data_IF_021903970698
#
_entry.id   IF_021903970698
#
_cell.length_a   1.000
_cell.length_b   1.000
_cell.length_c   1.000
_cell.angle_alpha   90.00
_cell.angle_beta   90.00
_cell.angle_gamma   90.00
#
_symmetry.space_group_name_H-M   'P 1'
#
loop_
_entity.id
_entity.type
_entity.pdbx_description
1 polymer ?
#
# COMPACT_ATOMS: atom_id res chain seq x y z
N UNK A 1 15.42 -62.93 -12.52
CA UNK A 1 16.46 -62.17 -11.62
C UNK A 1 16.13 -60.84 -11.14
N UNK A 2 14.85 -60.01 -11.39
CA UNK A 2 14.67 -59.19 -10.80
C UNK A 2 13.84 -59.37 -9.09
N UNK A 3 13.25 -60.39 -8.86
CA UNK A 3 12.85 -60.89 -7.81
C UNK A 3 14.11 -61.10 -6.71
N UNK A 4 14.93 -62.32 -7.03
CA UNK A 4 16.06 -62.41 -6.15
C UNK A 4 17.15 -61.23 -5.85
N UNK A 5 16.99 -60.18 -6.81
CA UNK A 5 17.94 -59.25 -6.82
C UNK A 5 16.88 -58.18 -5.54
N UNK A 6 15.96 -58.40 -5.54
CA UNK A 6 14.55 -57.65 -4.59
C UNK A 6 15.03 -58.13 -3.23
N UNK A 7 15.09 -59.54 -2.83
CA UNK A 7 15.17 -60.50 -2.11
C UNK A 7 16.53 -60.45 -1.39
N UNK A 8 17.46 -60.03 -2.10
CA UNK A 8 18.90 -59.57 -1.58
C UNK A 8 18.94 -58.46 -0.91
N UNK A 9 18.22 -57.05 -2.08
CA UNK A 9 18.32 -55.70 -1.18
C UNK A 9 17.14 -56.09 0.32
N UNK A 10 16.14 -56.90 0.13
CA UNK A 10 15.83 -56.68 1.53
C UNK A 10 16.81 -57.14 2.56
N UNK A 11 17.43 -58.64 2.50
CA UNK A 11 17.85 -59.24 3.38
C UNK A 11 19.13 -58.09 3.77
N UNK A 12 19.99 -57.19 2.42
CA UNK A 12 21.13 -57.20 3.24
C UNK A 12 20.97 -55.44 4.01
N UNK A 13 19.64 -54.87 3.68
CA UNK A 13 19.34 -53.80 4.13
C UNK A 13 19.35 -52.63 2.71
N UNK A 14 18.91 -51.27 2.92
CA UNK A 14 18.96 -50.05 1.60
C UNK A 14 20.46 -49.91 1.07
N UNK A 15 20.76 -49.89 0.09
CA UNK A 15 22.06 -50.21 -1.08
C UNK A 15 21.91 -48.91 -2.13
N UNK A 16 23.00 -48.62 -1.96
CA UNK A 16 23.35 -47.39 -3.11
C UNK A 16 23.81 -45.98 -2.32
N UNK A 17 24.00 -45.05 -2.65
CA UNK A 17 24.32 -43.58 -2.40
C UNK A 17 23.13 -42.58 -1.85
N UNK A 18 21.76 -43.09 -2.17
CA UNK A 18 20.55 -42.84 -1.78
C UNK A 18 20.32 -43.45 -0.05
N UNK A 19 20.94 -44.48 0.11
CA UNK A 19 20.50 -45.00 1.41
C UNK A 19 20.88 -43.89 2.76
N UNK A 20 22.33 -43.65 2.20
CA UNK A 20 22.54 -42.45 3.16
C UNK A 20 21.61 -41.60 3.75
N UNK A 21 20.83 -41.03 2.76
CA UNK A 21 19.71 -39.49 3.48
C UNK A 21 18.70 -40.26 3.82
N UNK A 22 18.55 -41.51 3.60
CA UNK A 22 17.01 -42.34 4.75
C UNK A 22 17.26 -41.69 5.78
N UNK A 23 18.54 -41.78 6.81
CA UNK A 23 18.56 -41.29 8.46
C UNK A 23 18.32 -39.80 8.43
N UNK A 24 18.25 -39.20 7.72
CA UNK A 24 18.22 -37.40 7.52
C UNK A 24 16.76 -37.17 7.03
N UNK A 25 15.83 -38.44 6.80
CA UNK A 25 14.37 -37.88 6.18
C UNK A 25 14.66 -37.06 5.09
N UNK A 26 15.59 -37.23 4.23
CA UNK A 26 15.74 -36.90 2.58
C UNK A 26 15.15 -38.09 1.78
N UNK A 27 14.25 -37.87 0.91
CA UNK A 27 14.06 -38.38 -0.33
C UNK A 27 15.05 -38.36 -1.37
N UNK A 28 15.66 -39.40 -1.98
CA UNK A 28 16.72 -39.39 -2.60
C UNK A 28 16.25 -40.63 -3.81
N UNK A 29 16.42 -40.14 -4.82
CA UNK A 29 16.37 -41.19 -5.93
C UNK A 29 17.48 -41.83 -6.83
N UNK A 30 18.02 -42.64 -6.71
CA UNK A 30 19.22 -42.92 -7.61
C UNK A 30 18.96 -43.85 -8.97
N UNK A 31 19.28 -43.49 -10.06
CA UNK A 31 19.22 -43.60 -11.04
C UNK A 31 20.69 -44.90 -11.98
N UNK A 32 20.52 -45.88 -12.06
CA UNK A 32 21.38 -46.83 -12.32
C UNK A 32 21.15 -47.36 -13.50
N UNK A 33 22.56 -47.70 -14.41
CA UNK A 33 22.38 -48.30 -15.80
C UNK A 33 22.84 -49.65 -15.23
N UNK A 34 21.66 -50.34 -15.43
CA UNK A 34 22.05 -51.91 -15.26
C UNK A 34 22.63 -52.38 -16.62
N UNK A 35 24.03 -52.65 -16.48
CA UNK A 35 24.58 -53.37 -17.88
C UNK A 35 24.00 -54.91 -17.86
N UNK A 36 23.47 -55.44 -18.70
CA UNK A 36 23.48 -56.90 -18.65
C UNK A 36 24.56 -57.81 -19.47
N UNK A 37 25.34 -58.47 -18.30
CA UNK A 37 26.24 -59.03 -18.70
C UNK A 37 26.45 -60.38 -19.26
N UNK A 38 24.65 -61.07 -19.63
CA UNK A 38 24.93 -62.23 -20.17
C UNK A 38 25.01 -62.28 -21.72
N UNK A 39 25.32 -61.43 -22.37
CA UNK A 39 25.57 -60.97 -23.59
C UNK A 39 26.93 -60.75 -23.91
N UNK A 40 27.78 -61.82 -23.62
CA UNK A 40 29.53 -62.30 -23.83
C UNK A 40 30.11 -61.82 -25.25
N UNK A 41 29.03 -61.69 -26.37
CA UNK A 41 29.13 -62.26 -27.35
C UNK A 41 28.51 -61.00 -28.13
N UNK A 42 28.48 -59.84 -28.07
CA UNK A 42 28.59 -58.51 -28.84
C UNK A 42 28.78 -56.94 -27.58
N UNK A 43 29.38 -56.21 -28.63
CA UNK A 43 30.19 -55.14 -27.95
C UNK A 43 28.76 -54.10 -28.36
N UNK A 44 27.59 -54.80 -27.78
CA UNK A 44 26.70 -53.63 -27.84
C UNK A 44 26.80 -52.78 -27.39
N UNK A 45 26.70 -51.23 -28.19
CA UNK A 45 26.68 -49.87 -27.48
C UNK A 45 25.46 -49.81 -26.60
N UNK A 46 26.12 -49.21 -25.00
CA UNK A 46 24.87 -48.86 -24.52
C UNK A 46 23.81 -47.95 -25.25
N UNK A 47 22.65 -48.61 -25.40
CA UNK A 47 21.61 -47.78 -26.16
C UNK A 47 21.35 -46.83 -25.73
N UNK A 48 21.91 -45.80 -26.61
CA UNK A 48 21.41 -44.45 -26.03
C UNK A 48 20.13 -43.92 -25.80
N UNK A 49 19.30 -45.00 -26.88
CA UNK A 49 17.99 -44.80 -26.79
C UNK A 49 17.22 -44.99 -25.87
N UNK A 50 17.69 -46.17 -25.30
CA UNK A 50 17.16 -46.15 -23.93
C UNK A 50 17.27 -45.70 -22.45
N UNK A 51 18.83 -45.16 -22.60
CA UNK A 51 18.68 -44.30 -21.39
C UNK A 51 18.13 -43.25 -21.60
N UNK A 52 18.42 -42.70 -22.97
CA UNK A 52 17.54 -41.41 -22.97
C UNK A 52 15.83 -41.01 -22.19
N UNK A 53 15.33 -42.26 -23.13
CA UNK A 53 14.38 -42.67 -22.65
C UNK A 53 14.07 -42.73 -21.36
N UNK A 54 14.49 -42.95 -20.33
CA UNK A 54 14.66 -43.12 -18.63
C UNK A 54 14.71 -41.87 -18.39
N UNK A 55 15.96 -41.22 -18.88
CA UNK A 55 15.87 -39.36 -18.39
C UNK A 55 14.63 -39.07 -18.88
N UNK A 56 14.42 -39.25 -19.98
CA UNK A 56 12.89 -38.35 -20.71
C UNK A 56 12.00 -38.55 -19.57
N UNK A 57 11.60 -39.34 -18.84
CA UNK A 57 10.60 -40.31 -18.21
C UNK A 57 11.18 -39.62 -16.76
N UNK A 58 12.24 -39.94 -16.46
CA UNK A 58 12.11 -39.16 -15.05
C UNK A 58 11.86 -37.42 -15.25
N UNK A 59 12.51 -36.71 -16.19
CA UNK A 59 12.28 -35.51 -16.50
C UNK A 59 10.35 -35.24 -16.54
N UNK A 60 9.94 -35.94 -17.20
CA UNK A 60 8.32 -36.03 -17.61
C UNK A 60 7.82 -36.20 -16.11
N UNK A 61 8.62 -37.13 -15.16
CA UNK A 61 7.79 -37.67 -13.83
C UNK A 61 8.47 -36.06 -12.78
N UNK A 62 9.12 -35.40 -12.95
CA UNK A 62 9.59 -34.02 -12.06
C UNK A 62 8.71 -33.33 -12.91
N UNK A 63 8.14 -32.96 -13.98
CA UNK A 63 7.58 -31.77 -14.56
C UNK A 63 5.68 -32.40 -14.05
N UNK A 64 5.69 -33.86 -14.13
CA UNK A 64 4.37 -34.07 -13.61
C UNK A 64 4.21 -33.42 -12.11
N UNK A 65 5.49 -33.50 -11.17
CA UNK A 65 5.36 -33.35 -10.01
C UNK A 65 5.35 -31.71 -9.76
N UNK A 66 5.96 -31.13 -10.64
CA UNK A 66 5.87 -29.84 -10.46
C UNK A 66 4.06 -29.16 -10.33
N UNK A 67 3.35 -29.75 -11.30
CA UNK A 67 1.89 -29.42 -11.61
C UNK A 67 1.43 -30.06 -9.91
N UNK A 68 1.37 -30.85 -9.48
CA UNK A 68 1.25 -31.65 -7.80
C UNK A 68 1.68 -30.15 -6.79
N UNK A 69 3.20 -30.25 -7.26
CA UNK A 69 3.69 -28.49 -6.58
C UNK A 69 3.03 -27.56 -6.79
N UNK A 70 2.49 -27.29 -7.68
CA UNK A 70 1.54 -26.47 -7.71
C UNK A 70 0.16 -26.09 -6.97
N UNK A 71 -0.20 -27.16 -6.49
CA UNK A 71 -0.92 -27.32 -5.23
C UNK A 71 -0.39 -26.82 -4.09
N UNK A 72 1.44 -26.28 -3.75
CA UNK A 72 1.82 -26.27 -2.85
C UNK A 72 1.50 -24.74 -2.84
N UNK A 73 1.76 -23.85 -1.59
CA UNK A 73 1.55 -22.80 -1.45
C UNK A 73 2.12 -22.21 -1.95
N UNK A 74 2.51 -21.68 -3.34
CA UNK A 74 3.65 -20.68 -3.75
C UNK A 74 4.04 -19.77 -2.69
N UNK A 75 3.44 -19.09 -1.61
CA UNK A 75 3.55 -17.98 -1.26
C UNK A 75 3.09 -18.36 0.34
N UNK A 76 4.37 -18.87 1.25
CA UNK A 76 4.51 -19.34 2.67
C UNK A 76 5.62 -18.46 3.29
N UNK A 77 5.62 -17.93 4.44
CA UNK A 77 6.31 -17.62 5.59
C UNK A 77 6.68 -18.77 6.18
N UNK A 78 8.40 -18.61 6.77
CA UNK A 78 8.87 -19.48 7.28
C UNK A 78 9.41 -18.72 8.90
N UNK A 79 8.69 -18.23 9.53
CA UNK A 79 9.08 -18.20 11.48
C UNK A 79 10.30 -18.72 11.27
N UNK A 80 10.06 -19.51 11.53
CA UNK A 80 10.99 -20.50 12.49
C UNK A 80 11.36 -21.69 11.51
N UNK A 81 12.47 -22.22 11.64
CA UNK A 81 12.71 -23.69 10.94
C UNK A 81 11.91 -24.40 11.03
N UNK A 82 11.08 -24.63 11.97
CA UNK A 82 10.26 -25.76 12.06
C UNK A 82 8.85 -25.20 12.10
N UNK A 83 8.49 -24.02 11.85
CA UNK A 83 7.02 -23.71 11.83
C UNK A 83 6.77 -22.56 10.27
N UNK A 84 5.75 -23.37 9.54
CA UNK A 84 5.36 -23.40 8.36
C UNK A 84 3.51 -22.36 8.46
N UNK A 85 3.73 -21.19 7.75
CA UNK A 85 2.76 -20.15 7.57
C UNK A 85 2.37 -20.02 5.91
N UNK A 86 1.14 -20.33 5.58
CA UNK A 86 0.49 -20.18 4.20
C UNK A 86 -0.05 -19.10 4.33
N UNK A 87 -0.50 -18.22 2.91
CA UNK A 87 -0.86 -17.71 2.53
C UNK A 87 -2.29 -17.06 2.97
N UNK A 88 -2.88 -18.17 3.12
CA UNK A 88 -3.90 -18.56 3.84
C UNK A 88 -4.50 -17.81 5.12
N UNK A 89 -3.04 -18.24 5.69
CA UNK A 89 -3.28 -17.76 7.34
C UNK A 89 -2.30 -16.66 7.55
N UNK A 90 -1.67 -16.20 7.11
CA UNK A 90 -0.75 -14.72 7.17
C UNK A 90 -1.68 -13.55 6.59
N UNK A 91 -2.48 -13.64 5.49
CA UNK A 91 -3.33 -12.79 5.04
C UNK A 91 -4.17 -12.24 5.64
N UNK A 92 -4.68 -13.14 6.56
CA UNK A 92 -5.98 -12.36 7.29
C UNK A 92 -5.49 -10.87 8.05
N UNK A 93 -4.52 -11.10 9.06
CA UNK A 93 -3.89 -10.21 10.14
C UNK A 93 -3.81 -8.82 9.29
N UNK A 94 -3.42 -8.91 7.83
CA UNK A 94 -3.37 -7.57 7.28
C UNK A 94 -4.85 -7.14 6.56
N UNK A 95 -5.65 -7.84 6.43
CA UNK A 95 -6.67 -7.72 5.84
C UNK A 95 -7.85 -6.70 7.47
N UNK A 96 -7.25 -7.54 8.56
CA UNK A 96 -7.60 -7.14 10.00
C UNK A 96 -7.51 -5.77 10.03
N UNK A 97 -5.87 -5.27 9.77
CA UNK A 97 -5.70 -4.08 9.96
C UNK A 97 -5.60 -3.23 8.94
N UNK A 98 -6.47 -3.43 8.15
CA UNK A 98 -6.79 -2.69 7.19
C UNK A 98 -8.44 -2.23 7.07
N UNK A 99 -8.91 -3.17 7.87
CA UNK A 99 -10.76 -3.31 8.32
C UNK A 99 -11.00 -1.69 8.08
N UNK A 100 -10.70 -0.98 9.24
CA UNK A 100 -11.41 0.75 9.67
C UNK A 100 -11.23 1.37 7.78
N UNK A 101 -10.64 1.16 7.19
CA UNK A 101 -10.11 1.45 5.86
C UNK A 101 -11.18 1.17 5.00
N UNK A 102 -11.28 -0.20 4.81
CA UNK A 102 -13.02 -0.63 4.04
C UNK A 102 -13.61 -0.03 4.48
N UNK A 103 -13.96 0.03 6.17
CA UNK A 103 -15.59 0.48 7.00
C UNK A 103 -15.80 2.01 6.12
N UNK A 104 -14.69 2.73 6.24
CA UNK A 104 -14.61 3.93 5.51
C UNK A 104 -14.71 4.43 4.35
N UNK A 105 -14.22 3.60 3.35
CA UNK A 105 -14.14 3.57 2.07
C UNK A 105 -16.09 3.32 1.65
N UNK A 106 -16.38 2.30 2.44
CA UNK A 106 -17.55 2.06 2.34
C UNK A 106 -18.72 3.10 2.74
N UNK A 107 -18.52 3.97 4.20
CA UNK A 107 -19.39 4.43 4.61
C UNK A 107 -19.21 5.82 3.77
N UNK A 108 -18.24 6.37 3.53
CA UNK A 108 -18.41 7.92 2.75
C UNK A 108 -19.03 7.38 1.55
N UNK A 109 -18.23 6.32 0.60
CA UNK A 109 -19.33 5.95 -0.79
C UNK A 109 -21.20 5.90 -0.61
N UNK A 110 -21.40 5.61 0.48
CA UNK A 110 -22.62 5.32 0.14
C UNK A 110 -23.22 7.01 0.89
N UNK A 111 -22.70 7.84 2.00
CA UNK A 111 -23.32 8.74 2.15
C UNK A 111 -23.00 10.24 1.98
N UNK A 112 -22.60 10.17 0.42
CA UNK A 112 -22.10 11.10 -0.04
C UNK A 112 -22.62 11.04 -1.46
N UNK A 113 -23.25 11.87 -1.96
CA UNK A 113 -24.09 12.15 -3.81
C UNK A 113 -23.19 13.42 -4.25
N UNK A 114 -22.49 12.78 -5.29
CA UNK A 114 -21.69 13.86 -6.05
C UNK A 114 -20.26 13.77 -5.83
N UNK A 115 -19.51 12.91 -5.23
CA UNK A 115 -18.76 12.51 -4.98
C UNK A 115 -17.36 13.79 -5.98
N UNK A 116 -16.32 14.71 -5.47
CA UNK A 116 -15.64 14.85 -6.63
C UNK A 116 -14.37 14.48 -7.20
N UNK A 117 -14.79 13.24 -7.77
CA UNK A 117 -13.82 12.35 -8.18
C UNK A 117 -12.68 13.05 -9.03
N UNK A 118 -12.95 13.84 -9.76
CA UNK A 118 -12.15 14.78 -10.79
C UNK A 118 -11.03 15.07 -10.05
N UNK A 119 -11.47 16.13 -8.86
CA UNK A 119 -10.73 16.61 -7.75
C UNK A 119 -9.60 15.62 -7.00
N UNK A 120 -10.55 14.46 -6.76
CA UNK A 120 -9.59 13.50 -5.84
C UNK A 120 -8.71 13.05 -6.90
N UNK A 121 -8.44 12.77 -7.92
CA UNK A 121 -7.63 11.92 -8.67
C UNK A 121 -6.88 13.14 -9.46
N UNK A 122 -6.64 14.32 -9.87
CA UNK A 122 -6.30 15.84 -9.54
C UNK A 122 -5.16 15.43 -8.54
N UNK A 123 -5.37 15.74 -7.57
CA UNK A 123 -4.82 15.90 -6.31
C UNK A 123 -3.76 14.74 -6.29
N UNK A 124 -4.43 13.77 -6.03
CA UNK A 124 -3.37 12.19 -6.52
C UNK A 124 -2.54 12.38 -7.71
N UNK A 125 -2.86 12.37 -8.59
CA UNK A 125 -1.92 13.18 -9.57
C UNK A 125 -0.86 13.98 -9.09
N UNK A 126 -1.04 15.29 -8.59
CA UNK A 126 -0.09 16.08 -8.02
C UNK A 126 1.20 15.38 -7.34
N UNK A 127 0.06 14.88 -6.06
CA UNK A 127 1.45 13.69 -4.72
C UNK A 127 2.19 13.38 -5.55
N UNK A 128 1.70 12.31 -6.63
CA UNK A 128 2.40 11.24 -7.12
C UNK A 128 3.35 11.85 -8.23
N UNK A 129 2.80 12.96 -8.50
CA UNK A 129 3.79 13.43 -9.50
C UNK A 129 5.49 13.76 -8.77
N UNK A 130 5.09 14.69 -7.60
CA UNK A 130 6.07 14.96 -6.50
C UNK A 130 6.90 14.05 -5.92
N UNK A 131 6.26 12.38 -6.01
CA UNK A 131 6.67 11.72 -5.59
C UNK A 131 7.50 10.68 -6.08
N UNK A 132 7.04 10.97 -7.47
CA UNK A 132 8.27 10.41 -8.98
C UNK A 132 9.77 11.68 -8.95
N UNK A 133 9.16 13.01 -8.55
CA UNK A 133 10.24 13.71 -9.14
C UNK A 133 11.27 13.58 -7.63
N UNK A 134 10.76 13.40 -6.23
CA UNK A 134 11.35 12.18 -5.40
C UNK A 134 12.29 11.28 -5.51
N UNK A 135 11.55 10.49 -6.18
CA UNK A 135 12.29 9.13 -6.22
C UNK A 135 13.34 9.45 -7.39
N UNK A 136 13.15 10.22 -8.70
CA UNK A 136 14.29 10.67 -9.74
C UNK A 136 15.35 11.46 -8.73
N UNK A 137 15.22 11.92 -7.58
CA UNK A 137 16.32 12.28 -7.16
C UNK A 137 16.80 11.38 -6.01
N UNK A 138 16.24 10.25 -5.67
CA UNK A 138 16.83 9.08 -4.69
C UNK A 138 17.77 8.61 -6.06
N UNK A 139 17.41 8.35 -7.05
CA UNK A 139 18.56 7.45 -7.82
C UNK A 139 19.37 8.26 -8.64
N UNK A 140 19.11 9.59 -8.59
CA UNK A 140 20.45 10.39 -9.39
C UNK A 140 20.70 11.43 -8.22
N UNK A 141 21.49 11.32 -7.11
CA UNK A 141 21.94 11.66 -6.14
C UNK A 141 22.75 13.42 -6.52
N UNK A 142 23.69 12.94 -7.99
CA UNK A 142 24.28 14.22 -8.06
C UNK A 142 23.45 15.77 -8.72
N UNK A 143 21.93 15.83 -8.89
CA UNK A 143 21.13 16.55 -9.27
C UNK A 143 21.23 17.29 -7.47
N UNK A 144 21.48 16.61 -6.73
CA UNK A 144 21.77 17.13 -5.29
C UNK A 144 22.86 17.94 -4.59
N UNK A 145 24.00 17.70 -5.67
CA UNK A 145 25.40 18.28 -5.54
C UNK A 145 25.30 19.88 -5.19
N UNK A 146 24.95 20.61 -5.80
CA UNK A 146 24.17 21.84 -5.76
C UNK A 146 23.73 22.61 -4.46
N UNK A 147 22.29 22.06 -4.03
CA UNK A 147 21.54 22.09 -2.52
C UNK A 147 22.41 21.30 -1.67
N UNK A 148 23.22 20.33 -1.78
CA UNK A 148 23.74 20.00 -0.68
C UNK A 148 24.83 21.03 0.44
N UNK A 149 25.49 21.70 0.02
CA UNK A 149 26.34 22.69 0.52
C UNK A 149 25.31 24.32 1.24
N UNK A 150 23.95 23.78 0.77
CA UNK A 150 23.76 25.18 1.33
C UNK A 150 22.06 24.11 2.59
N UNK A 151 22.34 22.74 2.75
CA UNK A 151 21.82 22.42 3.93
C UNK A 151 22.73 21.44 5.01
N UNK A 152 23.61 21.35 4.63
CA UNK A 152 25.15 21.40 5.25
C UNK A 152 25.23 22.27 6.60
N UNK A 153 24.74 22.07 7.59
CA UNK A 153 24.89 22.66 8.58
C UNK A 153 25.88 22.14 9.88
N UNK A 154 26.62 21.21 9.33
CA UNK A 154 27.50 19.99 10.02
C UNK A 154 29.08 20.20 8.78
N UNK A 155 29.65 21.05 9.21
CA UNK A 155 31.09 20.55 8.24
C UNK A 155 32.16 19.79 9.40
N UNK A 156 31.70 18.71 9.85
CA UNK A 156 32.79 18.26 10.47
C UNK A 156 32.22 16.65 10.61
N UNK A 157 32.95 15.55 9.56
CA UNK A 157 33.35 14.51 9.56
C UNK A 157 33.87 13.79 8.17
N UNK A 158 34.71 13.47 7.54
CA UNK A 158 35.31 12.63 6.46
C UNK A 158 34.22 11.05 5.97
N UNK A 159 33.54 11.05 6.94
CA UNK A 159 32.83 10.26 6.86
C UNK A 159 31.28 10.08 6.41
N UNK A 160 30.88 11.67 6.14
CA UNK A 160 28.68 12.16 6.47
C UNK A 160 28.31 12.11 5.15
N UNK A 161 29.48 11.79 3.71
CA UNK A 161 28.34 12.19 2.40
C UNK A 161 26.75 11.82 2.61
N UNK A 162 26.96 10.76 2.49
CA UNK A 162 25.72 9.61 2.51
C UNK A 162 24.66 10.47 2.99
N UNK A 163 24.87 10.82 4.58
CA UNK A 163 23.89 11.56 5.81
C UNK A 163 23.11 12.72 5.13
N UNK A 164 24.23 13.46 4.50
CA UNK A 164 24.03 14.88 3.71
C UNK A 164 22.96 14.84 2.97
N UNK A 165 23.23 13.75 2.26
CA UNK A 165 22.06 13.52 1.28
C UNK A 165 20.74 12.91 1.58
N UNK A 166 20.54 12.31 2.84
CA UNK A 166 19.39 11.48 3.45
C UNK A 166 18.98 13.12 3.91
N UNK A 167 19.32 14.09 4.85
CA UNK A 167 18.65 14.78 5.34
C UNK A 167 18.58 15.89 4.14
N UNK A 168 18.64 16.09 3.17
CA UNK A 168 18.91 17.11 1.71
C UNK A 168 17.70 16.92 1.50
N UNK A 169 17.81 15.13 1.31
CA UNK A 169 16.21 14.88 0.63
C UNK A 169 14.59 15.17 1.43
N UNK A 170 15.43 14.68 2.53
CA UNK A 170 13.92 14.93 3.45
C UNK A 170 13.59 16.33 3.37
N UNK A 171 14.27 17.42 3.50
CA UNK A 171 14.11 19.27 3.37
C UNK A 171 13.43 19.11 2.32
N UNK A 172 13.78 18.44 1.04
CA UNK A 172 13.23 18.93 -0.64
C UNK A 172 11.80 18.24 -0.21
N UNK A 173 11.79 16.71 0.51
CA UNK A 173 10.40 16.41 0.47
C UNK A 173 9.56 17.41 1.37
N UNK A 174 9.73 17.68 2.47
CA UNK A 174 8.91 18.46 3.37
C UNK A 174 8.83 19.96 2.68
N UNK A 175 9.52 20.56 1.77
CA UNK A 175 9.48 21.79 0.93
C UNK A 175 8.58 21.55 -0.29
N UNK A 176 8.24 20.31 -1.00
CA UNK A 176 7.29 20.03 -1.79
C UNK A 176 5.94 19.45 -1.22
N UNK A 177 5.94 19.21 0.06
CA UNK A 177 4.79 18.82 0.68
C UNK A 177 3.88 20.05 1.19
N UNK A 178 5.10 21.18 1.38
CA UNK A 178 4.27 22.15 1.74
C UNK A 178 3.96 23.29 0.79
N UNK A 179 4.17 23.10 -0.38
CA UNK A 179 3.83 23.72 -1.68
C UNK A 179 2.76 22.77 -2.74
N UNK A 180 2.94 21.77 -1.96
CA UNK A 180 1.19 20.77 -2.57
C UNK A 180 0.41 21.23 -1.38
N UNK A 181 0.22 21.51 -0.63
CA UNK A 181 -0.83 21.89 0.51
C UNK A 181 -0.98 22.84 0.38
N UNK A 182 -0.18 24.27 0.25
CA UNK A 182 -0.95 25.56 0.31
C UNK A 182 -0.50 26.49 -0.92
N UNK A 183 -0.33 25.43 -1.77
CA UNK A 183 -0.47 26.45 -3.43
C UNK A 183 -0.94 25.46 -4.34
N UNK A 184 -0.77 24.13 -4.81
CA UNK A 184 -1.42 23.63 -6.08
C UNK A 184 -2.92 22.79 -5.20
N UNK A 185 -2.37 22.37 -4.02
CA UNK A 185 -4.54 21.77 -3.50
C UNK A 185 -5.61 22.97 -3.87
N UNK A 186 -5.09 23.86 -3.24
CA UNK A 186 -5.95 24.88 -3.16
C UNK A 186 -6.40 25.22 -4.48
N UNK A 187 -4.89 25.61 -5.62
CA UNK A 187 -5.68 25.96 -6.87
C UNK A 187 -6.62 25.01 -7.94
N UNK A 188 -6.28 23.43 -7.31
CA UNK A 188 -6.65 22.57 -7.91
C UNK A 188 -8.62 22.49 -7.58
N UNK A 189 -8.59 23.00 -6.44
CA UNK A 189 -10.20 23.00 -5.45
C UNK A 189 -10.62 24.12 -6.39
N UNK A 190 -10.39 25.69 -6.16
CA UNK A 190 -11.06 26.58 -7.17
C UNK A 190 -11.01 26.07 -8.89
N UNK A 191 -11.04 25.13 -9.52
CA UNK A 191 -11.16 25.02 -11.11
C UNK A 191 -12.84 24.41 -11.05
N UNK A 192 -13.32 24.94 -11.89
CA UNK A 192 -15.14 24.22 -12.35
C UNK A 192 -14.80 23.15 -13.01
N UNK A 193 -14.05 23.07 -13.51
CA UNK A 193 -13.88 21.55 -14.38
C UNK A 193 -13.69 20.30 -13.49
N UNK A 194 -13.11 20.69 -11.84
CA UNK A 194 -13.14 19.49 -11.08
C UNK A 194 -14.52 19.91 -10.21
N UNK A 195 -15.19 20.27 -10.01
CA UNK A 195 -16.39 20.18 -9.12
C UNK A 195 -17.34 18.33 -9.54
N UNK A 196 -17.73 18.24 -8.34
CA UNK A 196 -18.53 17.47 -8.62
C UNK A 196 -20.03 17.17 -9.30
N UNK A 197 -20.41 15.97 -9.41
CA UNK A 197 -21.52 16.28 -10.24
C UNK A 197 -23.00 16.17 -9.05
N UNK A 198 -23.38 17.51 -9.21
CA UNK A 198 -24.03 18.16 -7.95
C UNK A 198 -25.74 17.79 -8.31
N UNK A 199 -25.83 17.25 -9.12
CA UNK A 199 -27.31 17.06 -9.87
C UNK A 199 -28.15 16.58 -9.29
N UNK A 200 -27.80 14.91 -9.02
CA UNK A 200 -28.31 13.97 -8.18
C UNK A 200 -28.39 14.34 -6.85
N UNK A 201 -27.45 15.05 -5.84
CA UNK A 201 -27.84 15.66 -4.75
C UNK A 201 -28.64 16.76 -4.49
N UNK A 202 -28.46 17.76 -5.62
CA UNK A 202 -29.91 18.83 -5.79
C UNK A 202 -30.99 18.06 -6.26
N UNK A 203 -31.17 16.91 -7.22
CA UNK A 203 -32.40 16.27 -7.29
C UNK A 203 -32.61 15.32 -5.91
N UNK A 204 -31.81 14.95 -5.22
CA UNK A 204 -32.52 14.38 -4.12
C UNK A 204 -33.37 15.34 -3.12
N UNK A 205 -32.45 16.51 -3.00
CA UNK A 205 -32.87 17.49 -2.04
C UNK A 205 -34.65 18.12 -2.34
N UNK A 206 -34.57 18.33 -3.86
CA UNK A 206 -35.82 19.12 -4.38
C UNK A 206 -36.84 17.31 -4.42
N UNK A 207 -36.71 16.82 -4.23
CA UNK A 207 -37.69 15.36 -4.08
C UNK A 207 -38.18 15.69 -2.48
N UNK A 208 -36.85 15.62 -1.77
CA UNK A 208 -37.56 16.41 0.20
C UNK A 208 -38.27 17.31 0.30
N UNK A 209 -37.88 18.33 -0.41
CA UNK A 209 -38.64 19.72 -0.42
C UNK A 209 -40.07 19.46 -0.86
N UNK A 210 -40.69 18.64 -2.51
CA UNK A 210 -41.58 18.32 -2.86
C UNK A 210 -42.60 17.35 -1.21
N UNK A 211 -41.93 16.60 -1.37
CA UNK A 211 -42.60 15.81 0.08
C UNK A 211 -43.17 16.33 0.63
N UNK A 212 -41.94 17.18 2.00
CA UNK A 212 -42.44 17.99 2.93
C UNK A 212 -43.47 19.13 2.67
N UNK A 213 -43.57 19.75 1.33
CA UNK A 213 -44.99 20.53 0.93
C UNK A 213 -45.48 19.65 1.07
N UNK A 214 -46.14 18.56 0.33
CA UNK A 214 -46.89 17.32 -0.10
C UNK A 214 -47.29 17.20 1.10
N UNK A 215 -46.45 16.97 2.83
CA UNK A 215 -46.76 16.52 3.92
C UNK A 215 -47.52 17.51 4.51
N UNK A 216 -47.41 18.87 4.31
CA UNK A 216 -47.38 20.06 4.70
C UNK A 216 -49.21 20.43 4.58
N UNK A 217 -49.62 19.94 3.66
CA UNK A 217 -50.69 19.59 2.69
C UNK A 217 -51.76 19.22 3.36
N UNK A 218 -51.71 18.15 4.38
CA UNK A 218 -52.19 17.25 4.55
C UNK A 218 -53.29 17.26 6.06
N UNK A 219 -54.46 17.28 6.37
CA UNK A 219 -55.25 17.86 7.52
C UNK A 219 -54.38 17.32 8.94
N UNK A 220 -54.13 16.00 8.85
CA UNK A 220 -53.63 15.53 9.68
C UNK A 220 -52.29 15.20 9.05
N UNK A 221 -50.45 15.34 9.89
CA UNK A 221 -49.03 15.20 9.58
C UNK A 221 -49.13 14.20 10.13
N UNK A 222 -48.54 12.78 9.69
CA UNK A 222 -47.59 11.92 9.62
C UNK A 222 -46.71 12.22 10.63
N UNK A 223 -46.71 12.42 11.70
CA UNK A 223 -45.22 12.86 12.71
C UNK A 223 -44.48 11.66 12.87
N UNK A 224 -44.93 10.24 12.22
CA UNK A 224 -43.69 9.35 12.24
C UNK A 224 -42.87 9.12 10.95
N UNK A 225 -43.61 9.89 9.43
CA UNK A 225 -42.59 10.04 8.24
C UNK A 225 -41.87 11.15 8.40
N UNK A 226 -42.17 12.49 9.24
CA UNK A 226 -41.19 13.74 9.51
C UNK A 226 -40.24 13.44 10.27
N UNK A 227 -40.32 12.52 11.18
CA UNK A 227 -39.22 12.34 12.41
C UNK A 227 -38.24 11.76 12.04
N UNK A 228 -38.28 10.28 10.66
CA UNK A 228 -37.24 9.68 9.98
C UNK A 228 -36.83 10.35 8.95
N UNK A 229 -37.56 11.93 8.49
CA UNK A 229 -36.82 12.66 7.10
C UNK A 229 -35.96 13.39 7.62
N UNK A 230 -35.72 14.20 8.78
CA UNK A 230 -34.88 15.29 9.34
C UNK A 230 -33.49 15.64 8.94
N UNK A 231 -32.73 14.45 7.97
CA UNK A 231 -31.34 15.00 7.60
C UNK A 231 -31.79 14.78 6.04
N UNK A 232 -31.11 15.31 5.12
CA UNK A 232 -30.58 15.22 3.80
C UNK A 232 -30.00 13.88 3.68
N UNK A 233 -29.83 12.91 2.76
CA UNK A 233 -29.97 11.50 2.68
C UNK A 233 -28.14 11.57 2.26
N UNK A 234 -27.97 12.54 1.98
CA UNK A 234 -26.44 12.89 1.43
C UNK A 234 -25.91 14.52 1.95
N UNK A 235 -25.04 14.32 2.59
CA UNK A 235 -24.16 15.79 2.53
C UNK A 235 -23.19 15.67 1.22
N UNK A 236 -23.43 17.00 0.87
CA UNK A 236 -22.58 17.76 -0.56
C UNK A 236 -20.75 17.70 -0.05
N UNK A 237 -20.75 16.94 -0.78
CA UNK A 237 -19.23 16.85 -1.00
C UNK A 237 -18.30 18.10 -0.86
N UNK A 238 -17.64 18.71 0.37
CA UNK A 238 -16.59 19.42 -0.33
C UNK A 238 -15.30 19.32 -0.51
N UNK A 239 -15.13 18.34 -1.04
CA UNK A 239 -13.89 17.49 -2.16
C UNK A 239 -13.15 16.42 -0.90
N UNK A 240 -12.92 16.87 0.27
CA UNK A 240 -12.04 16.38 1.31
C UNK A 240 -12.65 14.75 1.00
N UNK A 241 -13.67 14.72 0.67
CA UNK A 241 -14.33 13.22 1.07
C UNK A 241 -13.49 11.99 0.02
N UNK A 242 -13.70 12.86 -1.00
CA UNK A 242 -13.47 12.17 -2.34
C UNK A 242 -11.84 11.95 -2.43
N UNK A 243 -10.86 12.90 -1.63
CA UNK A 243 -9.76 12.73 -1.20
C UNK A 243 -9.42 11.69 -0.37
N UNK A 244 -10.24 11.99 0.77
CA UNK A 244 -10.48 10.53 1.38
C UNK A 244 -10.36 8.87 1.09
N UNK A 245 -11.39 9.22 0.17
CA UNK A 245 -12.05 7.65 -0.10
C UNK A 245 -10.80 7.51 -1.61
N UNK A 246 -10.52 8.47 -2.26
CA UNK A 246 -9.52 7.65 -3.19
C UNK A 246 -8.37 7.05 -2.66
N UNK A 247 -7.66 7.76 -1.26
CA UNK A 247 -6.35 7.88 -0.73
C UNK A 247 -6.68 6.54 -0.15
N UNK A 248 -7.54 6.01 0.51
CA UNK A 248 -8.13 4.60 1.47
C UNK A 248 -7.59 3.63 0.24
N UNK A 249 -8.64 3.46 -0.49
CA UNK A 249 -8.91 2.57 -1.33
C UNK A 249 -7.46 2.38 -2.45
N UNK A 250 -6.39 3.88 -3.04
CA UNK A 250 -4.75 3.36 -3.21
C UNK A 250 -3.99 2.60 -1.96
N UNK A 251 -4.28 2.70 -0.54
CA UNK A 251 -3.32 2.43 0.51
C UNK A 251 -3.77 1.07 0.36
N UNK A 252 -4.97 0.54 0.51
CA UNK A 252 -6.16 -0.93 0.39
C UNK A 252 -4.89 -1.74 -0.59
N UNK A 253 -4.84 -1.31 -2.25
CA UNK A 253 -4.30 -2.11 -2.89
C UNK A 253 -3.19 -2.50 -2.94
N UNK A 254 -2.21 -1.34 -3.03
CA UNK A 254 -1.37 -1.10 -2.74
C UNK A 254 -0.31 -1.89 -1.20
N UNK A 255 -0.98 -1.97 -0.46
CA UNK A 255 -0.13 -2.93 0.54
C UNK A 255 -0.69 -4.36 0.66
N UNK A 256 -2.09 -4.30 -0.30
CA UNK A 256 -2.84 -5.74 -0.32
C UNK A 256 -1.22 -6.60 -1.43
N UNK A 257 -0.68 -5.76 -2.46
CA UNK A 257 0.28 -5.89 -3.46
C UNK A 257 1.30 -6.10 -2.48
N UNK A 258 1.77 -5.24 -1.83
CA UNK A 258 3.01 -5.41 -1.18
C UNK A 258 2.64 -6.44 -0.15
N UNK A 259 2.13 -6.81 0.57
CA UNK A 259 1.89 -7.74 1.76
C UNK A 259 1.60 -9.79 1.21
N UNK A 260 1.58 -9.39 -0.40
CA UNK A 260 1.78 -10.68 -1.10
C UNK A 260 3.29 -10.88 -1.29
N UNK A 261 3.96 -10.06 -1.63
CA UNK A 261 5.58 -9.75 -2.19
C UNK A 261 6.61 -9.69 -1.36
N UNK A 262 6.06 -9.06 -0.06
CA UNK A 262 6.63 -8.81 1.33
C UNK A 262 6.74 -8.73 2.66
N UNK A 263 5.69 -9.54 3.28
CA UNK A 263 4.84 -9.49 4.08
C UNK A 263 5.38 -8.91 5.62
N UNK A 264 6.56 -9.10 5.83
CA UNK A 264 7.15 -8.61 6.93
C UNK A 264 6.89 -6.69 6.63
N UNK A 265 7.46 -6.32 5.50
CA UNK A 265 7.80 -5.06 5.08
C UNK A 265 6.44 -4.39 4.68
N UNK A 266 5.55 -5.11 4.44
CA UNK A 266 4.41 -4.43 4.42
C UNK A 266 3.50 -4.65 5.29
N UNK A 267 3.19 -5.38 6.68
CA UNK A 267 2.74 -5.12 8.18
C UNK A 267 3.00 -3.90 8.46
N UNK A 268 4.82 -4.13 8.55
CA UNK A 268 5.44 -2.78 9.16
C UNK A 268 4.76 -1.50 8.87
N UNK A 269 4.47 -1.38 7.54
CA UNK A 269 4.38 -0.18 7.08
C UNK A 269 2.74 -0.03 7.20
N UNK A 270 1.26 -0.92 6.82
CA UNK A 270 0.60 -0.50 7.06
C UNK A 270 -0.15 0.32 8.18
N UNK A 271 0.44 -0.83 9.55
CA UNK A 271 -0.28 -0.26 10.50
C UNK A 271 -0.01 1.43 10.84
N UNK A 272 1.19 2.08 10.59
CA UNK A 272 0.87 3.45 10.90
C UNK A 272 0.06 3.97 9.48
N UNK A 273 0.17 3.69 8.53
CA UNK A 273 -0.61 4.41 7.66
C UNK A 273 -2.30 4.36 7.67
N UNK A 274 -2.62 3.08 8.13
CA UNK A 274 -3.84 2.56 8.49
C UNK A 274 -4.46 3.67 9.79
N UNK A 275 -3.65 3.66 10.56
CA UNK A 275 -3.92 4.78 12.14
C UNK A 275 -3.99 6.16 11.63
N UNK A 276 -2.81 6.61 10.39
CA UNK A 276 -3.01 7.86 10.00
C UNK A 276 -4.28 8.21 9.29
N UNK A 277 -4.83 7.04 8.29
CA UNK A 277 -5.75 7.78 7.35
C UNK A 277 -6.89 7.21 7.78
N UNK A 278 -7.16 6.47 8.96
CA UNK A 278 -8.52 5.95 9.36
C UNK A 278 -9.14 7.44 10.55
N UNK A 279 -7.67 8.10 11.25
CA UNK A 279 -8.12 8.78 12.03
C UNK A 279 -7.91 10.39 11.69
N UNK A 280 -7.16 10.34 9.86
CA UNK A 280 -7.57 11.97 9.54
C UNK A 280 -9.05 12.29 9.24
N UNK A 281 -9.17 13.67 9.45
CA UNK A 281 -10.67 14.73 9.29
C UNK A 281 -9.73 15.89 9.19
N UNK A 282 -10.84 16.45 8.62
CA UNK A 282 -10.68 18.03 8.47
C UNK A 282 -10.87 18.62 9.94
N UNK A 283 -9.75 19.53 10.56
CA UNK A 283 -9.73 20.18 11.42
C UNK A 283 -11.37 21.30 11.97
N UNK A 284 -11.65 21.88 10.86
CA UNK A 284 -12.83 22.59 11.00
C UNK A 284 -14.17 21.57 11.80
N UNK A 285 -13.94 20.40 11.36
CA UNK A 285 -15.76 19.62 11.42
C UNK A 285 -15.10 18.85 12.76
N UNK A 286 -14.09 18.68 13.53
CA UNK A 286 -13.39 17.87 14.17
C UNK A 286 -13.34 18.18 15.42
N UNK A 287 -13.80 17.43 16.48
CA UNK A 287 -13.96 18.18 17.88
C UNK A 287 -12.30 18.54 18.22
N UNK A 288 -11.66 19.50 19.32
CA UNK A 288 -10.48 19.77 19.40
C UNK A 288 -9.69 19.08 19.97
N UNK A 289 -10.23 17.90 20.50
CA UNK A 289 -9.26 16.78 21.18
C UNK A 289 -8.99 15.91 19.93
N UNK A 290 -9.74 15.84 19.25
CA UNK A 290 -9.28 14.56 18.08
C UNK A 290 -9.05 15.41 16.85
N UNK A 291 -8.94 16.77 16.57
CA UNK A 291 -7.90 17.66 16.28
C UNK A 291 -6.61 17.88 16.32
N UNK A 292 -6.23 17.76 17.98
CA UNK A 292 -5.48 17.61 18.50
C UNK A 292 -4.47 16.34 18.27
N UNK A 293 -5.47 15.17 18.12
CA UNK A 293 -4.68 13.67 17.97
C UNK A 293 -4.31 13.96 16.97
N UNK A 294 -5.34 13.92 15.66
CA UNK A 294 -4.66 14.18 14.55
C UNK A 294 -3.71 15.14 14.01
N UNK A 295 -3.26 16.07 14.75
CA UNK A 295 -2.18 16.89 13.97
C UNK A 295 -1.11 16.34 15.02
N UNK A 296 -1.14 15.78 15.83
CA UNK A 296 -0.08 15.29 16.23
C UNK A 296 0.49 14.11 15.86
N UNK A 297 -0.29 13.02 15.01
CA UNK A 297 -0.23 11.93 14.70
C UNK A 297 0.72 12.83 13.14
N UNK A 298 -0.05 13.21 12.55
CA UNK A 298 0.64 13.88 11.17
C UNK A 298 1.81 14.49 11.35
N UNK A 299 2.21 15.23 12.49
CA UNK A 299 3.57 16.02 12.94
C UNK A 299 4.76 14.87 12.84
N UNK A 300 4.21 13.71 13.91
CA UNK A 300 5.13 12.80 13.61
C UNK A 300 5.17 12.24 13.19
N UNK A 301 4.17 11.89 12.00
CA UNK A 301 4.76 10.62 11.11
C UNK A 301 4.76 11.98 9.54
N UNK A 302 5.45 13.13 9.55
CA UNK A 302 6.23 14.16 8.94
C UNK A 302 7.57 13.29 8.27
N UNK A 303 7.71 13.00 7.34
CA UNK A 303 8.97 12.85 6.40
C UNK A 303 10.16 12.93 7.35
N UNK A 304 10.75 14.41 7.74
CA UNK A 304 11.51 14.41 8.42
C UNK A 304 11.54 14.76 10.01
N UNK A 305 10.38 14.54 10.80
CA UNK A 305 10.10 14.50 12.30
C UNK A 305 10.10 13.02 12.41
N UNK A 306 9.93 11.95 11.57
CA UNK A 306 9.67 10.64 11.80
C UNK A 306 11.24 10.19 11.22
N UNK A 307 12.24 10.72 10.29
CA UNK A 307 13.39 10.52 10.27
C UNK A 307 14.16 10.90 11.40
N UNK A 308 13.84 11.97 12.17
CA UNK A 308 14.83 12.76 13.19
C UNK A 308 14.32 11.97 14.45
N UNK A 309 13.40 11.21 14.84
CA UNK A 309 12.87 10.30 16.18
C UNK A 309 13.24 8.68 15.78
N UNK A 310 13.31 8.42 14.47
CA UNK A 310 13.78 7.56 14.27
C UNK A 310 15.54 7.16 14.37
N UNK A 311 16.22 8.63 14.09
CA UNK A 311 17.34 8.52 14.51
C UNK A 311 17.95 8.92 15.89
N UNK A 312 17.15 8.96 16.69
CA UNK A 312 17.26 9.26 18.37
C UNK A 312 16.83 7.77 18.66
N UNK A 313 15.99 7.24 18.54
CA UNK A 313 15.97 5.92 18.70
C UNK A 313 17.17 4.79 18.01
N UNK A 314 17.33 5.22 16.88
CA UNK A 314 18.32 4.06 15.95
C UNK A 314 19.41 5.24 15.37
N UNK A 315 20.80 4.94 16.06
CA UNK A 315 21.62 6.37 15.67
C UNK A 315 22.29 5.65 14.44
N UNK A 316 22.20 4.60 13.62
CA UNK A 316 22.30 4.06 12.02
C UNK A 316 21.58 4.09 11.47
N UNK A 317 19.88 5.01 11.48
CA UNK A 317 19.37 4.44 10.41
C UNK A 317 19.52 5.52 9.27
N UNK A 318 19.84 6.05 8.98
CA UNK A 318 20.67 7.13 8.00
C UNK A 318 21.45 6.02 7.25
N UNK A 319 22.04 4.97 7.76
CA UNK A 319 23.31 4.69 7.11
C UNK A 319 22.42 3.28 6.52
N UNK A 320 21.20 2.81 7.40
CA UNK A 320 20.27 1.86 6.70
C UNK A 320 19.77 2.79 5.50
N UNK A 321 19.42 4.06 5.75
CA UNK A 321 18.82 4.60 5.17
C UNK A 321 19.60 4.82 2.86
N UNK A 322 20.59 4.91 3.43
CA UNK A 322 21.56 5.33 2.23
C UNK A 322 22.02 3.93 1.90
N UNK A 323 21.93 2.54 2.99
CA UNK A 323 21.36 1.79 2.16
C UNK A 323 20.83 0.77 1.64
N UNK A 324 19.20 1.41 1.77
CA UNK A 324 18.09 1.53 1.16
C UNK A 324 18.32 1.59 -0.86
N UNK A 325 18.84 2.88 -0.53
CA UNK A 325 18.78 3.97 -1.57
C UNK A 325 20.07 3.00 -2.51
N UNK A 326 21.02 2.86 -2.38
CA UNK A 326 21.97 2.07 -3.06
C UNK A 326 21.35 0.75 -3.24
N UNK A 327 20.80 -0.10 -2.30
CA UNK A 327 20.01 -1.26 -2.30
C UNK A 327 18.98 -1.15 -3.73
N UNK A 328 18.11 0.18 -3.97
CA UNK A 328 17.23 0.26 -4.73
C UNK A 328 17.98 0.24 -6.07
N UNK A 329 18.85 0.80 -6.04
CA UNK A 329 19.79 1.31 -7.73
C UNK A 329 20.79 -0.41 -8.24
N UNK A 330 20.90 -1.44 -7.02
CA UNK A 330 21.72 -2.18 -7.16
C UNK A 330 20.56 -3.24 -7.16
N UNK A 331 19.88 -4.09 -5.97
CA UNK A 331 19.13 -5.14 -5.91
C UNK A 331 17.44 -5.08 -6.15
N UNK A 332 17.01 -3.70 -5.77
CA UNK A 332 15.42 -3.43 -6.57
C UNK A 332 14.55 -3.15 -5.11
N UNK A 333 15.43 -3.30 -4.30
CA UNK A 333 14.67 -3.16 -2.49
C UNK A 333 13.47 -1.94 -2.74
N UNK A 334 12.39 -2.38 -2.57
CA UNK A 334 10.82 -1.85 -2.16
C UNK A 334 10.76 -0.83 -1.74
N UNK A 335 11.97 -0.65 -0.52
CA UNK A 335 11.47 0.62 0.46
C UNK A 335 11.82 1.73 -0.06
N UNK A 336 12.64 2.13 -0.96
CA UNK A 336 12.51 3.65 -1.59
C UNK A 336 11.31 4.15 -2.62
N UNK A 337 11.19 2.86 -3.32
CA UNK A 337 9.94 3.28 -4.54
C UNK A 337 8.51 3.15 -2.95
N UNK A 338 8.54 2.57 -2.27
CA UNK A 338 7.55 2.69 -1.08
C UNK A 338 7.36 3.84 -0.38
N UNK A 339 8.35 4.96 -0.02
CA UNK A 339 8.53 5.73 0.44
C UNK A 339 7.75 6.79 -0.48
N UNK A 340 8.65 6.91 -1.76
CA UNK A 340 8.99 8.01 -2.57
C UNK A 340 7.08 7.94 -3.30
N UNK A 341 6.53 6.73 -3.49
CA UNK A 341 5.39 6.68 -3.94
C UNK A 341 3.60 6.62 -2.96
N UNK A 342 4.53 5.90 -2.02
CA UNK A 342 3.27 5.32 -0.99
C UNK A 342 3.00 6.30 0.13
N UNK A 343 4.65 6.17 0.48
CA UNK A 343 4.23 7.18 2.05
C UNK A 343 3.97 8.66 1.49
N UNK A 344 4.92 9.43 0.97
CA UNK A 344 5.12 10.56 0.68
C UNK A 344 3.88 11.23 0.14
N UNK A 345 2.88 10.68 -0.91
CA UNK A 345 1.67 11.22 -1.51
C UNK A 345 0.65 10.92 -0.54
N UNK A 346 0.41 9.61 0.25
CA UNK A 346 -0.46 9.23 1.51
C UNK A 346 -0.52 10.32 2.59
N UNK A 347 0.37 10.60 2.86
CA UNK A 347 0.72 11.56 4.22
C UNK A 347 0.66 13.09 3.79
N UNK A 348 1.08 13.76 2.24
CA UNK A 348 0.61 14.87 1.75
C UNK A 348 -0.96 15.14 1.77
N UNK A 349 -1.34 14.28 0.90
CA UNK A 349 -2.80 14.31 0.81
C UNK A 349 -3.73 14.50 1.94
N UNK A 350 -2.92 13.70 3.58
CA UNK A 350 -3.60 13.29 4.52
C UNK A 350 -3.58 15.20 5.25
N UNK A 351 -2.41 15.46 5.00
CA UNK A 351 -2.35 17.07 5.73
C UNK A 351 -3.19 18.00 4.72
N UNK A 352 -3.44 17.59 3.99
CA UNK A 352 -4.01 18.63 3.07
C UNK A 352 -5.83 18.44 3.54
N UNK A 353 -5.91 17.14 3.64
CA UNK A 353 -7.22 16.66 4.59
C UNK A 353 -7.61 17.28 5.50
N UNK A 354 -6.53 17.49 6.48
CA UNK A 354 -6.99 18.22 7.75
C UNK A 354 -6.35 19.66 7.79
N UNK A 355 -6.05 20.11 6.99
CA UNK A 355 -5.64 21.42 6.77
C UNK A 355 -7.12 22.21 5.82
N UNK A 356 -8.13 21.55 5.28
CA UNK A 356 -9.23 21.94 4.32
C UNK A 356 -10.09 22.41 5.20
N UNK A 357 -10.26 23.36 5.04
CA UNK A 357 -11.34 24.44 5.21
C UNK A 357 -12.26 24.52 4.43
N UNK A 358 -13.40 24.88 4.66
CA UNK A 358 -14.64 24.96 3.76
C UNK A 358 -14.97 26.32 3.69
N UNK A 359 -14.01 27.60 2.97
CA UNK A 359 -14.14 28.91 2.41
C UNK A 359 -15.69 29.11 1.93
N UNK A 360 -16.49 28.94 3.30
CA UNK A 360 -17.44 29.37 2.68
C UNK A 360 -18.67 29.86 4.83
N UNK A 361 -17.62 30.95 4.92
CA UNK A 361 -18.49 31.70 6.02
C UNK A 361 -18.61 33.03 5.68
N UNK A 362 -17.92 33.53 5.17
CA UNK A 362 -17.62 35.01 5.01
C UNK A 362 -18.36 36.27 4.18
N UNK A 363 -19.38 35.53 3.60
CA UNK A 363 -20.48 36.02 2.67
C UNK A 363 -21.85 36.01 3.56
N UNK A 364 -21.98 35.90 5.16
CA UNK A 364 -22.78 36.41 5.58
C UNK A 364 -23.16 37.41 6.27
N UNK A 365 -22.12 38.35 5.80
CA UNK A 365 -22.70 39.90 6.41
C UNK A 365 -22.69 41.31 5.71
N UNK A 366 -22.80 40.86 4.26
CA UNK A 366 -23.08 42.26 3.23
C UNK A 366 -24.44 42.32 2.48
N UNK A 367 -25.36 41.56 2.60
CA UNK A 367 -26.29 41.46 1.88
C UNK A 367 -27.62 42.07 3.03
N UNK A 368 -27.89 42.28 4.19
CA UNK A 368 -28.81 42.89 4.64
C UNK A 368 -29.41 44.46 5.03
N UNK A 369 -28.48 45.30 3.83
CA UNK A 369 -28.86 46.44 4.28
C UNK A 369 -28.87 46.98 2.91
N UNK A 370 -29.82 46.91 2.12
CA UNK A 370 -30.34 47.64 1.01
C UNK A 370 -31.92 47.30 0.60
N UNK A 371 -32.36 46.44 1.36
CA UNK A 371 -34.28 46.77 0.90
C UNK A 371 -35.17 47.43 2.26
N UNK A 372 -34.64 48.40 3.04
CA UNK A 372 -35.78 49.42 3.17
C UNK A 372 -36.00 50.81 3.04
N UNK A 373 -35.94 51.17 1.61
CA UNK A 373 -36.81 52.58 1.16
C UNK A 373 -36.64 52.34 0.00
N UNK A 374 -37.98 52.95 -0.50
CA UNK A 374 -38.93 53.02 -1.68
C UNK A 374 -40.22 51.93 -2.08
N UNK A 375 -40.56 52.17 -1.45
CA UNK A 375 -42.03 52.31 -2.49
C UNK A 375 -42.95 52.49 -1.29
#
# INVERSE_FOLDING_TARGET
MTLLRFMKTLATGPSGPHANFIHYNIDAITLSALHDRTSITTTAPLRLVHWMRSIETVVRAVSNLEEKFHQSFYLYLLPSTRTFVSIGEYYYPMVLVMLPLFAHTLFHSTNTGGLRTAFALASFAVAAALGSILLVLTTHLSLLDPFVPLLDLTRTHHETLSRSYCWTLAGVAVACQVAAVRWFLPTLARLPALDGCVDESQWHRQMQEHRAEFEASKPEPDKDVLALESSPPYAVDNGWRAVKVLLTIYVIIVHCAIGILNYPFALACTLPMTILVALNAPSAESTAVHSGVNAVLLFLLSPAVSLLLLQHLHPSILDSLAYAINGYARHGLFAVPYLCWVYFPVHTLAVWVFVFSTAANDDSTTHDTDDTATK
#
